data_IF_047794329682
#
_entry.id   IF_047794329682
#
_cell.length_a   1.000
_cell.length_b   1.000
_cell.length_c   1.000
_cell.angle_alpha   90.00
_cell.angle_beta   90.00
_cell.angle_gamma   90.00
#
_symmetry.space_group_name_H-M   'P 1'
#
loop_
_entity.id
_entity.type
_entity.pdbx_description
1 polymer ?
#
# COMPACT_ATOMS: atom_id res chain seq x y z
N UNK A 1 62.66 2.27 -98.53
CA UNK A 1 64.01 1.79 -97.92
C UNK A 1 63.55 1.14 -96.90
N UNK A 2 63.01 -0.49 -97.09
CA UNK A 2 63.33 -1.29 -96.85
C UNK A 2 62.82 -1.80 -95.31
N UNK A 3 61.38 -3.03 -95.31
CA UNK A 3 61.93 -3.96 -94.74
C UNK A 3 61.83 -3.87 -93.37
N UNK A 4 60.84 -5.09 -92.92
CA UNK A 4 60.65 -6.15 -92.89
C UNK A 4 59.61 -6.92 -91.38
N UNK A 5 58.64 -7.59 -91.84
CA UNK A 5 57.93 -9.06 -91.28
C UNK A 5 59.08 -8.73 -89.84
N UNK A 6 57.59 -9.40 -88.90
CA UNK A 6 57.34 -11.50 -88.98
C UNK A 6 56.01 -11.40 -87.92
N UNK A 7 55.39 -12.12 -88.88
CA UNK A 7 54.24 -12.99 -88.07
C UNK A 7 54.39 -13.61 -86.47
N UNK A 8 53.14 -13.32 -85.59
CA UNK A 8 53.26 -13.63 -84.60
C UNK A 8 51.97 -14.73 -84.15
N UNK A 9 51.92 -15.55 -84.20
CA UNK A 9 50.57 -16.25 -84.19
C UNK A 9 49.94 -16.33 -82.64
N UNK A 10 48.67 -15.79 -82.90
CA UNK A 10 47.71 -16.34 -81.07
C UNK A 10 47.18 -17.51 -81.47
N UNK A 11 47.38 -18.25 -80.47
CA UNK A 11 47.13 -19.47 -79.83
C UNK A 11 45.70 -19.49 -79.29
N UNK A 12 44.57 -19.68 -79.60
CA UNK A 12 43.25 -19.73 -79.35
C UNK A 12 43.39 -20.25 -77.84
N UNK A 13 43.29 -19.67 -77.02
CA UNK A 13 43.04 -20.72 -75.63
C UNK A 13 41.34 -20.45 -74.88
N UNK A 14 41.01 -21.48 -75.80
CA UNK A 14 39.70 -21.97 -74.72
C UNK A 14 39.14 -21.90 -73.41
N UNK A 15 38.67 -21.04 -72.71
CA UNK A 15 38.24 -20.88 -71.44
C UNK A 15 37.48 -20.97 -71.72
N UNK A 16 37.25 -22.67 -70.97
CA UNK A 16 35.34 -22.68 -70.18
C UNK A 16 35.09 -21.81 -69.18
N UNK A 17 34.28 -20.88 -69.91
CA UNK A 17 33.35 -20.05 -68.44
C UNK A 17 32.13 -21.07 -67.70
N UNK A 18 32.61 -21.73 -66.81
CA UNK A 18 31.22 -22.21 -66.18
C UNK A 18 30.15 -21.35 -66.42
N UNK A 19 28.93 -21.83 -66.61
CA UNK A 19 27.52 -21.55 -66.83
C UNK A 19 27.57 -20.92 -65.14
N UNK A 20 27.47 -20.14 -64.32
CA UNK A 20 26.96 -19.48 -63.52
C UNK A 20 25.52 -19.29 -63.48
N UNK A 21 24.78 -20.32 -63.29
CA UNK A 21 23.58 -20.43 -63.12
C UNK A 21 22.84 -18.78 -62.50
N UNK A 22 22.68 -17.94 -63.30
CA UNK A 22 21.64 -16.54 -63.04
C UNK A 22 20.44 -16.88 -62.84
N UNK A 23 19.96 -17.46 -61.22
CA UNK A 23 18.66 -17.45 -61.01
C UNK A 23 18.13 -15.85 -61.03
N UNK A 24 17.77 -15.61 -61.53
CA UNK A 24 16.60 -14.49 -62.12
C UNK A 24 15.97 -13.69 -61.17
N UNK A 25 16.57 -12.26 -61.13
CA UNK A 25 15.85 -11.66 -59.56
C UNK A 25 14.81 -10.84 -59.41
N UNK A 26 13.78 -12.15 -60.27
CA UNK A 26 12.33 -12.38 -60.27
C UNK A 26 12.02 -13.73 -59.07
N UNK A 27 13.04 -14.47 -59.13
CA UNK A 27 12.90 -15.71 -58.10
C UNK A 27 13.17 -15.22 -56.91
N UNK A 28 14.34 -14.32 -56.89
CA UNK A 28 14.26 -14.00 -55.31
C UNK A 28 13.34 -12.58 -54.70
N UNK A 29 12.22 -11.97 -55.65
CA UNK A 29 11.09 -11.30 -55.46
C UNK A 29 10.22 -12.18 -54.94
N UNK A 30 10.23 -13.45 -55.50
CA UNK A 30 8.72 -14.49 -55.12
C UNK A 30 9.41 -15.10 -54.05
N UNK A 31 10.10 -14.76 -53.68
CA UNK A 31 10.69 -15.65 -52.42
C UNK A 31 9.99 -14.58 -51.02
N UNK A 32 10.81 -13.64 -51.01
CA UNK A 32 10.29 -12.42 -50.62
C UNK A 32 8.99 -12.16 -50.22
N UNK A 33 8.13 -12.19 -51.57
CA UNK A 33 6.79 -12.18 -51.35
C UNK A 33 5.89 -13.15 -50.70
N UNK A 34 6.34 -14.24 -50.48
CA UNK A 34 6.19 -15.62 -50.20
C UNK A 34 6.08 -15.60 -48.53
N UNK A 35 7.37 -15.04 -48.16
CA UNK A 35 7.56 -14.61 -46.77
C UNK A 35 6.82 -13.82 -45.93
N UNK A 36 6.56 -13.08 -46.42
CA UNK A 36 6.01 -11.78 -46.37
C UNK A 36 4.80 -11.77 -46.27
N UNK A 37 4.30 -12.66 -47.01
CA UNK A 37 2.49 -13.74 -46.78
C UNK A 37 2.02 -14.45 -45.92
N UNK A 38 3.45 -15.46 -45.70
CA UNK A 38 3.63 -16.60 -44.51
C UNK A 38 3.83 -15.52 -43.12
N UNK A 39 3.93 -14.53 -43.37
CA UNK A 39 4.20 -13.71 -41.97
C UNK A 39 3.03 -13.03 -41.32
N UNK A 40 2.46 -12.19 -42.63
CA UNK A 40 0.71 -11.63 -42.37
C UNK A 40 0.41 -12.88 -41.99
N UNK A 41 -0.45 -13.88 -42.50
CA UNK A 41 -0.95 -15.20 -42.15
C UNK A 41 -0.74 -15.78 -40.50
N UNK A 42 0.91 -15.89 -40.20
CA UNK A 42 1.41 -16.08 -38.71
C UNK A 42 0.31 -14.76 -38.13
N UNK A 43 0.48 -13.78 -38.18
CA UNK A 43 0.43 -12.73 -37.46
C UNK A 43 -1.27 -12.52 -37.05
N UNK A 44 -1.91 -12.96 -38.86
CA UNK A 44 -3.83 -12.77 -38.55
C UNK A 44 -3.75 -14.31 -37.79
N UNK A 45 -3.66 -15.28 -38.14
CA UNK A 45 -3.75 -16.00 -37.19
C UNK A 45 -3.94 -15.96 -35.91
N UNK A 46 -2.98 -15.64 -35.04
CA UNK A 46 -2.71 -14.97 -33.91
C UNK A 46 -3.48 -14.14 -33.27
N UNK A 47 -3.94 -13.21 -34.45
CA UNK A 47 -4.62 -12.30 -34.08
C UNK A 47 -6.62 -12.42 -34.02
N UNK A 48 -6.36 -13.60 -34.99
CA UNK A 48 -7.75 -14.36 -34.74
C UNK A 48 -8.09 -15.10 -33.71
N UNK A 49 -7.13 -15.76 -33.31
CA UNK A 49 -7.03 -17.21 -31.85
C UNK A 49 -6.85 -16.25 -30.50
N UNK A 50 -6.67 -15.02 -30.32
CA UNK A 50 -6.64 -13.83 -29.47
C UNK A 50 -8.35 -13.24 -29.64
N UNK A 51 -9.20 -13.18 -30.88
CA UNK A 51 -10.25 -12.68 -30.79
C UNK A 51 -11.54 -13.67 -30.73
N UNK A 52 -10.78 -15.27 -31.02
CA UNK A 52 -12.06 -16.12 -30.41
C UNK A 52 -11.55 -16.91 -29.15
N UNK A 53 -10.75 -16.65 -29.00
CA UNK A 53 -10.10 -17.15 -27.57
C UNK A 53 -10.08 -15.70 -26.50
N UNK A 54 -10.98 -14.86 -26.18
CA UNK A 54 -10.78 -13.68 -25.30
C UNK A 54 -10.40 -14.27 -24.21
N UNK A 55 -9.45 -13.86 -23.57
CA UNK A 55 -8.33 -14.20 -22.58
C UNK A 55 -9.54 -13.88 -21.22
N UNK A 56 -9.95 -14.90 -21.14
CA UNK A 56 -11.25 -14.88 -20.36
C UNK A 56 -11.37 -14.17 -18.74
N UNK A 57 -11.74 -12.98 -18.76
CA UNK A 57 -11.52 -11.91 -17.75
C UNK A 57 -12.10 -12.96 -16.37
N UNK A 58 -12.75 -14.06 -16.46
CA UNK A 58 -13.44 -14.72 -15.96
C UNK A 58 -12.45 -15.22 -15.40
N UNK A 59 -11.40 -15.87 -15.69
CA UNK A 59 -10.09 -16.27 -14.62
C UNK A 59 -9.79 -15.22 -13.67
N UNK A 60 -10.99 -15.21 -12.94
CA UNK A 60 -10.33 -14.48 -11.27
C UNK A 60 -9.45 -15.01 -10.87
N UNK A 61 -8.60 -15.57 -11.29
CA UNK A 61 -7.12 -15.88 -10.79
C UNK A 61 -6.43 -14.57 -11.46
N UNK A 62 -6.70 -13.27 -9.65
CA UNK A 62 -6.49 -12.70 -9.28
C UNK A 62 -5.26 -12.53 -9.67
N UNK A 63 -4.50 -11.80 -10.58
CA UNK A 63 -3.26 -11.57 -10.99
C UNK A 63 -2.88 -11.13 -9.36
N UNK A 64 -2.11 -11.96 -8.20
CA UNK A 64 -1.86 -12.13 -7.00
C UNK A 64 -0.69 -11.38 -7.85
N UNK A 65 -0.08 -10.01 -8.09
CA UNK A 65 0.58 -9.38 -8.22
C UNK A 65 1.02 -9.89 -6.79
N UNK A 66 2.03 -10.33 -6.63
CA UNK A 66 2.83 -10.85 -5.41
C UNK A 66 3.05 -9.55 -4.55
N UNK A 67 2.41 -8.71 -4.24
CA UNK A 67 2.51 -7.80 -3.40
C UNK A 67 3.06 -7.85 -2.26
N UNK A 68 4.38 -8.19 -2.07
CA UNK A 68 4.95 -9.14 -0.61
C UNK A 68 4.33 -8.54 0.85
N UNK A 69 3.90 -7.40 0.49
CA UNK A 69 3.50 -6.59 1.30
C UNK A 69 1.83 -5.90 1.76
N UNK A 70 0.97 -6.99 1.02
CA UNK A 70 -0.89 -7.18 1.24
C UNK A 70 -0.83 -7.36 2.69
N UNK A 71 -2.15 -6.50 2.98
CA UNK A 71 -2.71 -6.60 4.53
C UNK A 71 -3.89 -6.80 4.67
N UNK A 72 -4.58 -7.20 5.40
CA UNK A 72 -6.33 -8.09 5.40
C UNK A 72 -6.82 -6.36 5.73
N UNK A 73 -8.17 -6.40 5.64
CA UNK A 73 -8.80 -5.36 5.87
C UNK A 73 -9.80 -5.93 7.34
N UNK A 74 -9.96 -4.69 8.29
CA UNK A 74 -10.47 -5.12 9.49
C UNK A 74 -12.43 -4.33 8.88
N UNK A 75 -13.33 -5.17 9.37
CA UNK A 75 -14.34 -4.94 9.30
C UNK A 75 -15.29 -5.10 10.70
N UNK A 76 -16.12 -4.24 11.01
CA UNK A 76 -17.17 -4.17 12.15
C UNK A 76 -17.93 -5.62 11.79
N UNK A 77 -19.14 -5.78 12.70
CA UNK A 77 -20.04 -6.79 12.96
C UNK A 77 -20.81 -7.04 12.47
N UNK A 78 -21.00 -6.10 11.69
CA UNK A 78 -21.83 -5.51 10.32
C UNK A 78 -21.71 -5.94 9.19
N UNK A 79 -20.23 -6.09 8.73
CA UNK A 79 -19.31 -6.08 7.51
C UNK A 79 -18.38 -4.48 7.23
N UNK A 80 -19.15 -3.46 8.05
CA UNK A 80 -18.69 -2.20 7.63
C UNK A 80 -17.38 -2.25 7.77
N UNK A 81 -16.54 -1.35 6.74
CA UNK A 81 -15.50 -1.28 6.67
C UNK A 81 -14.53 -0.13 7.38
N UNK A 82 -13.97 -0.98 8.73
CA UNK A 82 -12.90 0.19 9.49
C UNK A 82 -11.48 0.18 9.12
N UNK A 83 -10.68 -0.71 8.69
CA UNK A 83 -9.15 -0.18 8.05
C UNK A 83 -8.59 -1.19 6.74
N UNK A 84 -8.37 -0.61 5.75
CA UNK A 84 -7.90 -0.79 4.13
C UNK A 84 -6.84 -0.44 3.57
N UNK A 85 -6.37 -1.05 2.72
CA UNK A 85 -5.14 -0.54 2.16
C UNK A 85 -5.67 -0.02 1.20
N UNK A 86 -4.83 0.95 0.98
CA UNK A 86 -5.18 1.98 -0.64
C UNK A 86 -3.41 1.69 -1.29
N UNK A 87 -4.13 1.38 -2.59
CA UNK A 87 -2.55 1.42 -3.40
C UNK A 87 -2.56 2.72 -4.03
N UNK A 88 -0.97 3.49 -3.75
CA UNK A 88 -0.98 4.94 -4.38
C UNK A 88 0.35 4.68 -4.84
N UNK A 89 0.73 5.65 -5.49
CA UNK A 89 2.43 5.79 -6.15
C UNK A 89 2.98 6.85 -4.88
N UNK A 90 4.18 6.34 -4.96
CA UNK A 90 4.65 7.35 -4.37
C UNK A 90 5.99 7.74 -5.54
N UNK A 91 7.03 8.93 -4.74
CA UNK A 91 7.94 9.49 -5.90
C UNK A 91 9.26 8.89 -5.16
N UNK A 92 10.21 8.25 -5.87
CA UNK A 92 11.52 8.27 -5.62
C UNK A 92 12.70 8.38 -6.25
N UNK A 93 14.25 8.99 -6.07
CA UNK A 93 15.21 8.99 -6.86
C UNK A 93 16.19 8.24 -6.91
N UNK A 94 16.74 8.27 -8.18
CA UNK A 94 18.11 7.93 -8.47
C UNK A 94 19.20 8.91 -8.36
N UNK A 95 19.57 10.05 -7.24
CA UNK A 95 20.26 10.87 -7.09
C UNK A 95 21.62 11.07 -7.92
N UNK A 96 22.29 9.73 -8.05
CA UNK A 96 23.13 9.79 -9.49
C UNK A 96 22.83 9.99 -10.64
N UNK A 97 21.46 9.53 -11.42
CA UNK A 97 21.31 9.73 -12.45
C UNK A 97 20.41 11.15 -13.06
N UNK A 98 20.37 12.18 -11.89
CA UNK A 98 19.83 13.38 -11.95
C UNK A 98 20.69 14.69 -12.33
N UNK A 99 20.38 14.77 -13.75
CA UNK A 99 21.36 15.79 -14.25
C UNK A 99 21.38 17.37 -14.07
N UNK A 100 19.93 17.61 -13.68
CA UNK A 100 20.07 18.94 -13.01
C UNK A 100 19.42 18.81 -11.48
N UNK A 101 20.02 18.87 -10.41
CA UNK A 101 19.13 18.55 -9.06
C UNK A 101 18.97 19.83 -8.85
N UNK A 102 19.23 21.28 -9.07
CA UNK A 102 18.70 22.64 -8.30
C UNK A 102 17.49 22.47 -9.74
N UNK A 103 17.27 22.17 -10.73
CA UNK A 103 15.90 22.28 -11.11
C UNK A 103 15.06 21.29 -10.42
N UNK A 104 15.30 20.02 -10.82
CA UNK A 104 14.53 19.33 -9.62
C UNK A 104 14.19 19.98 -8.63
N UNK A 105 14.89 20.24 -7.25
CA UNK A 105 14.59 20.45 -6.38
C UNK A 105 13.45 21.73 -6.82
N UNK A 106 13.81 22.97 -7.06
CA UNK A 106 13.04 24.16 -7.77
C UNK A 106 11.78 23.30 -7.93
N UNK A 107 11.39 22.63 -8.78
CA UNK A 107 9.98 22.19 -9.57
C UNK A 107 9.44 21.29 -8.31
N UNK A 108 9.96 20.51 -7.83
CA UNK A 108 9.33 19.85 -6.92
C UNK A 108 8.73 20.41 -5.62
N UNK A 109 9.65 21.74 -5.32
CA UNK A 109 9.09 22.70 -4.13
C UNK A 109 7.53 23.47 -4.64
N UNK A 110 7.62 23.68 -5.94
CA UNK A 110 6.48 24.39 -6.36
C UNK A 110 5.01 22.92 -6.44
N UNK A 111 5.63 21.74 -6.90
CA UNK A 111 4.57 20.46 -6.85
C UNK A 111 4.44 20.29 -5.45
N UNK A 112 4.89 20.27 -4.44
CA UNK A 112 4.51 19.79 -3.12
C UNK A 112 5.07 20.89 -1.79
N UNK A 113 4.59 21.89 -1.85
CA UNK A 113 4.70 23.14 -1.09
C UNK A 113 4.50 23.15 0.20
N UNK A 114 4.41 21.76 0.65
CA UNK A 114 4.74 21.25 2.15
C UNK A 114 6.12 20.94 2.35
N UNK A 115 6.70 20.50 1.26
CA UNK A 115 8.15 20.16 1.51
C UNK A 115 9.39 20.57 1.79
N UNK A 116 10.29 20.14 2.83
CA UNK A 116 11.00 21.12 3.16
C UNK A 116 12.66 20.96 2.02
N UNK A 117 12.88 21.98 1.50
CA UNK A 117 14.03 22.65 1.14
C UNK A 117 15.08 21.89 1.62
N UNK A 118 15.48 21.42 2.93
CA UNK A 118 17.10 21.51 3.24
C UNK A 118 17.15 19.95 3.31
N UNK A 119 15.13 19.04 3.53
CA UNK A 119 15.62 17.78 3.40
C UNK A 119 15.84 17.51 1.66
N UNK A 120 15.21 18.01 0.86
CA UNK A 120 15.08 17.59 -0.66
C UNK A 120 16.73 17.74 -0.88
N UNK A 121 17.56 19.34 -0.70
CA UNK A 121 18.97 18.95 -0.94
C UNK A 121 19.82 17.80 -0.46
N UNK A 122 19.46 17.45 1.10
CA UNK A 122 20.17 16.54 1.77
C UNK A 122 19.85 15.25 0.95
N UNK A 123 18.67 15.24 0.29
CA UNK A 123 18.61 13.45 -0.40
C UNK A 123 18.98 13.35 -1.73
N UNK A 124 18.63 14.56 -2.57
CA UNK A 124 18.97 14.96 -3.83
C UNK A 124 20.70 14.64 -3.59
N UNK A 125 21.82 15.14 -3.14
CA UNK A 125 23.00 15.30 -3.30
C UNK A 125 23.56 14.20 -1.98
N UNK A 126 22.57 13.37 -1.54
CA UNK A 126 23.58 11.79 -0.84
C UNK A 126 24.02 10.62 -1.82
N UNK A 127 25.07 9.92 -1.76
CA UNK A 127 25.88 9.24 -2.18
C UNK A 127 24.49 7.97 -2.49
N UNK A 128 23.61 8.02 -1.97
CA UNK A 128 22.83 6.82 -1.81
C UNK A 128 21.96 6.22 -3.08
N UNK A 129 21.84 4.97 -3.38
CA UNK A 129 21.53 4.57 -4.67
C UNK A 129 19.85 4.85 -4.94
N UNK A 130 19.40 5.28 -3.96
CA UNK A 130 17.96 5.52 -4.36
C UNK A 130 17.40 6.27 -3.12
N UNK A 131 16.67 7.66 -3.18
CA UNK A 131 15.64 8.16 -1.95
C UNK A 131 14.22 8.43 -2.52
N UNK A 132 13.72 8.23 -0.96
CA UNK A 132 12.02 8.44 -1.20
C UNK A 132 11.91 10.31 -1.02
N UNK A 133 11.37 10.25 -1.98
CA UNK A 133 11.21 11.97 -1.99
C UNK A 133 9.59 12.24 -1.59
N UNK A 134 8.67 11.49 -1.88
CA UNK A 134 7.47 11.26 -1.43
C UNK A 134 6.89 9.97 -1.46
N UNK A 135 6.04 10.01 -0.21
CA UNK A 135 5.76 8.52 0.14
C UNK A 135 4.32 8.43 -0.32
N UNK A 136 3.23 9.51 -0.15
CA UNK A 136 2.49 9.45 -1.13
C UNK A 136 2.14 10.79 -2.17
N UNK A 137 2.09 10.24 -3.57
CA UNK A 137 1.62 11.20 -4.67
C UNK A 137 0.33 11.30 -5.39
N UNK A 138 -0.48 12.44 -5.74
CA UNK A 138 -1.71 11.99 -6.62
C UNK A 138 -1.39 12.15 -8.29
N UNK A 139 -2.22 11.30 -8.74
CA UNK A 139 -2.02 11.05 -10.33
C UNK A 139 -1.92 12.38 -11.03
N UNK A 140 -2.22 13.79 -10.15
CA UNK A 140 -2.14 14.86 -10.72
C UNK A 140 -0.64 15.38 -10.54
N UNK A 141 -0.10 15.11 -9.40
CA UNK A 141 1.13 15.41 -8.89
C UNK A 141 2.13 14.57 -9.60
N UNK A 142 1.90 13.54 -10.11
CA UNK A 142 2.57 12.54 -11.11
C UNK A 142 2.53 12.87 -12.32
N UNK A 143 2.06 13.59 -12.51
CA UNK A 143 2.31 13.91 -14.37
C UNK A 143 2.99 15.40 -13.91
N UNK A 144 2.44 16.34 -13.16
CA UNK A 144 3.40 17.36 -13.15
C UNK A 144 4.82 17.04 -12.69
N UNK A 145 5.39 15.56 -12.15
CA UNK A 145 6.47 15.40 -11.71
C UNK A 145 6.96 14.65 -13.06
N UNK A 146 6.18 14.22 -13.94
CA UNK A 146 7.09 13.82 -15.29
C UNK A 146 7.42 15.26 -16.26
N UNK A 147 6.27 15.94 -16.07
CA UNK A 147 6.56 17.24 -16.92
C UNK A 147 8.55 18.21 -16.62
N UNK A 148 8.65 17.38 -15.21
CA UNK A 148 10.20 18.12 -15.16
C UNK A 148 11.06 17.76 -16.32
N UNK A 149 10.59 16.83 -17.03
CA UNK A 149 12.01 15.66 -17.66
C UNK A 149 13.14 15.44 -17.08
N UNK A 150 13.73 15.27 -16.53
CA UNK A 150 14.57 14.97 -15.22
C UNK A 150 14.90 13.15 -15.43
N UNK A 151 15.85 12.95 -15.72
CA UNK A 151 16.10 11.49 -15.95
C UNK A 151 16.52 11.15 -14.15
N UNK A 152 16.15 9.99 -13.76
CA UNK A 152 16.29 9.83 -12.00
C UNK A 152 15.69 10.00 -11.69
N UNK A 153 14.04 10.70 -11.15
CA UNK A 153 13.35 10.45 -10.94
C UNK A 153 11.93 9.39 -11.35
N UNK A 154 11.03 8.47 -10.75
CA UNK A 154 10.68 7.48 -10.63
C UNK A 154 9.57 7.07 -9.56
N UNK A 155 8.18 6.28 -9.83
CA UNK A 155 7.46 6.36 -9.53
C UNK A 155 7.19 4.68 -8.99
N UNK A 156 7.09 4.78 -7.91
CA UNK A 156 6.86 3.15 -7.38
C UNK A 156 5.46 2.66 -7.00
N UNK A 157 4.98 1.54 -6.78
CA UNK A 157 3.64 1.01 -5.96
C UNK A 157 3.68 1.21 -4.53
N UNK A 158 3.01 1.83 -3.82
CA UNK A 158 2.89 1.48 -1.94
C UNK A 158 1.99 1.33 -2.02
N UNK A 159 1.21 0.63 -0.95
CA UNK A 159 0.13 0.60 -0.06
C UNK A 159 0.39 1.77 1.00
N UNK A 160 -1.17 2.34 1.29
CA UNK A 160 -1.30 2.87 2.78
C UNK A 160 -2.54 2.58 3.39
N UNK A 161 -2.37 2.56 4.84
CA UNK A 161 -3.34 1.47 5.38
C UNK A 161 -4.34 3.30 5.93
N UNK A 162 -5.28 2.91 5.66
CA UNK A 162 -6.48 4.08 5.55
C UNK A 162 -7.68 3.39 6.93
N UNK A 163 -7.97 4.21 7.28
CA UNK A 163 -9.55 4.28 8.27
C UNK A 163 -10.15 4.84 7.90
N UNK A 164 -11.23 4.90 7.06
CA UNK A 164 -12.53 4.97 6.56
C UNK A 164 -12.74 6.80 7.54
N UNK A 165 -13.10 6.19 8.77
CA UNK A 165 -14.17 6.38 9.49
C UNK A 165 -13.55 7.36 10.84
N UNK A 166 -12.55 7.97 10.48
CA UNK A 166 -11.55 9.04 10.92
C UNK A 166 -11.41 8.32 12.14
N UNK A 167 -11.60 9.38 13.49
CA UNK A 167 -11.34 9.64 14.65
C UNK A 167 -12.09 8.26 15.29
N UNK A 168 -13.18 7.65 14.21
CA UNK A 168 -14.15 6.46 15.46
C UNK A 168 -13.53 5.37 15.52
N UNK A 169 -13.52 4.38 16.91
CA UNK A 169 -12.67 3.50 17.06
C UNK A 169 -10.95 3.26 17.10
N UNK A 170 -10.68 4.48 16.99
CA UNK A 170 -9.09 4.95 16.86
C UNK A 170 -8.26 4.58 17.64
N UNK A 171 -8.72 4.22 19.08
CA UNK A 171 -8.14 3.38 20.36
C UNK A 171 -8.67 1.68 20.32
N UNK A 172 -9.49 1.38 19.27
CA UNK A 172 -9.29 -0.13 19.36
C UNK A 172 -8.81 -0.45 18.30
N UNK A 173 -8.46 0.24 17.19
CA UNK A 173 -7.77 0.24 15.98
C UNK A 173 -6.18 0.37 16.31
N UNK A 174 -6.25 0.93 16.66
CA UNK A 174 -4.53 1.88 17.37
C UNK A 174 -3.86 2.73 16.11
N UNK A 175 -3.17 1.55 14.91
CA UNK A 175 -2.53 2.11 13.91
C UNK A 175 -1.58 1.18 13.61
N UNK A 176 -0.78 1.91 12.37
CA UNK A 176 0.49 1.38 11.67
C UNK A 176 1.66 2.24 11.92
N UNK A 177 2.68 1.85 11.20
CA UNK A 177 3.70 2.12 10.86
C UNK A 177 4.61 1.57 9.64
N UNK A 178 5.09 2.08 8.61
CA UNK A 178 5.99 1.32 7.69
C UNK A 178 7.29 0.80 8.28
N UNK A 179 7.39 -0.65 8.18
CA UNK A 179 8.63 -1.71 8.82
C UNK A 179 10.13 -1.33 7.66
N UNK A 180 10.22 -2.44 6.69
CA UNK A 180 11.01 -2.26 5.70
C UNK A 180 10.34 -1.68 3.97
N UNK A 181 11.55 -1.06 3.64
CA UNK A 181 10.91 -0.14 2.68
C UNK A 181 12.20 -0.85 1.48
N UNK A 182 11.05 -1.16 0.19
CA UNK A 182 12.01 -1.12 -0.90
C UNK A 182 11.54 -0.36 -1.91
N UNK A 183 11.96 -0.87 -3.21
CA UNK A 183 11.36 0.17 -4.68
C UNK A 183 9.72 -0.65 -4.58
N UNK A 184 9.83 -1.93 -4.29
CA UNK A 184 8.57 -2.52 -5.00
C UNK A 184 7.30 -2.47 -4.06
N UNK A 185 7.54 -1.69 -2.62
CA UNK A 185 6.63 -1.48 -1.76
C UNK A 185 7.23 -1.68 -0.34
N UNK A 186 6.34 -0.98 0.75
CA UNK A 186 6.47 -0.92 1.92
C UNK A 186 5.74 -1.98 3.06
N UNK A 187 6.42 -2.71 3.93
CA UNK A 187 5.27 -3.73 4.84
C UNK A 187 5.10 -2.73 5.82
N UNK A 188 3.59 -3.13 6.10
CA UNK A 188 2.86 -2.20 7.07
C UNK A 188 3.14 -2.75 8.48
N UNK A 189 3.49 -2.67 9.03
CA UNK A 189 3.69 -3.03 10.62
C UNK A 189 2.38 -2.18 11.73
N UNK A 190 1.66 -3.19 12.43
CA UNK A 190 0.94 -2.54 13.65
C UNK A 190 1.61 -2.16 14.51
N UNK A 191 1.47 -1.14 15.42
CA UNK A 191 2.17 -0.25 16.38
C UNK A 191 1.23 0.06 18.05
N UNK A 192 -0.46 -0.24 17.48
CA UNK A 192 -1.48 -0.18 19.01
C UNK A 192 -2.28 -1.32 18.26
N UNK A 193 -3.20 -1.39 19.48
CA UNK A 193 -4.82 -2.01 19.37
C UNK A 193 -4.89 -3.05 18.63
N UNK A 194 -5.71 -3.63 17.81
CA UNK A 194 -6.17 -4.66 16.94
C UNK A 194 -5.34 -4.87 15.69
N UNK A 195 -4.01 -3.59 15.21
CA UNK A 195 -3.47 -4.09 14.32
C UNK A 195 -2.41 -4.60 15.05
N UNK A 196 -1.81 -4.05 16.37
CA UNK A 196 -0.87 -4.91 16.71
C UNK A 196 -1.34 -6.00 17.51
N UNK A 197 -2.00 -6.65 18.21
CA UNK A 197 -2.54 -7.76 18.47
C UNK A 197 -2.70 -8.99 17.42
N UNK A 198 -3.07 -8.65 16.38
CA UNK A 198 -3.21 -9.49 15.04
C UNK A 198 -2.69 -9.20 13.61
N UNK A 199 -1.02 -8.15 14.34
CA UNK A 199 -0.66 -8.40 12.99
C UNK A 199 0.04 -9.58 12.28
N UNK A 200 0.16 -10.48 12.63
CA UNK A 200 0.62 -11.68 11.74
C UNK A 200 -0.72 -12.33 11.21
N UNK A 201 -1.74 -12.41 12.08
CA UNK A 201 -3.30 -12.42 11.27
C UNK A 201 -3.52 -11.48 9.93
N UNK A 202 -3.28 -10.13 10.09
CA UNK A 202 -3.34 -9.51 9.05
C UNK A 202 -2.55 -9.14 8.11
N UNK A 203 -1.23 -9.61 8.24
CA UNK A 203 -0.04 -9.50 7.39
C UNK A 203 0.05 -11.17 6.72
N UNK A 204 -0.84 -12.29 6.79
CA UNK A 204 -0.91 -13.33 6.13
C UNK A 204 -1.52 -13.42 5.32
N UNK A 205 -0.73 -13.95 4.23
CA UNK A 205 -1.17 -13.92 2.63
C UNK A 205 -2.01 -14.99 2.46
N UNK A 206 -1.93 -16.08 3.11
CA UNK A 206 -2.75 -17.15 2.82
C UNK A 206 -4.21 -17.15 2.05
N UNK A 207 -4.91 -16.19 2.93
CA UNK A 207 -6.07 -16.10 3.19
C UNK A 207 -6.58 -14.33 3.35
N UNK A 208 -5.77 -13.75 2.27
CA UNK A 208 -5.95 -12.10 2.24
C UNK A 208 -7.60 -11.64 1.80
N UNK A 209 -7.88 -12.29 1.52
CA UNK A 209 -9.33 -12.16 1.17
C UNK A 209 -10.45 -12.18 2.05
N UNK A 210 -10.38 -12.62 3.53
CA UNK A 210 -10.30 -13.00 4.21
C UNK A 210 -10.29 -11.49 5.48
N UNK A 211 -11.78 -10.67 5.02
CA UNK A 211 -11.21 -9.92 6.43
C UNK A 211 -11.00 -10.27 7.79
N UNK A 212 -10.46 -9.21 8.86
CA UNK A 212 -10.58 -9.39 10.40
C UNK A 212 -11.89 -8.51 10.99
N UNK A 213 -12.91 -9.67 11.53
CA UNK A 213 -13.77 -9.14 12.12
C UNK A 213 -13.62 -8.85 12.97
N UNK A 214 -14.36 -7.79 13.99
CA UNK A 214 -14.45 -7.11 14.66
C UNK A 214 -15.90 -8.01 15.49
N UNK A 215 -16.03 -7.43 17.19
CA UNK A 215 -17.69 -7.21 17.75
C UNK A 215 -18.19 -6.04 17.69
N UNK A 216 -17.10 -5.42 17.39
CA UNK A 216 -17.78 -3.91 17.19
C UNK A 216 -18.98 -3.31 16.37
N UNK A 217 -19.75 -2.76 16.88
CA UNK A 217 -21.14 -1.85 16.17
C UNK A 217 -20.23 -0.28 15.40
N UNK A 218 -19.99 -0.08 14.61
CA UNK A 218 -19.63 1.24 14.02
C UNK A 218 -20.92 2.44 14.20
N UNK A 219 -22.09 1.98 14.04
CA UNK A 219 -22.86 2.95 14.28
C UNK A 219 -23.00 3.08 15.95
N UNK A 220 -23.61 2.33 16.50
CA UNK A 220 -22.94 2.52 18.36
C UNK A 220 -21.99 2.84 18.96
N UNK A 221 -20.44 2.77 18.20
CA UNK A 221 -19.34 3.24 18.53
C UNK A 221 -19.45 4.69 18.51
N UNK A 222 -20.27 5.16 17.13
CA UNK A 222 -20.06 6.96 17.28
C UNK A 222 -20.98 7.51 18.37
N UNK A 223 -22.13 7.12 18.39
CA UNK A 223 -23.13 7.40 19.57
C UNK A 223 -22.31 6.91 20.85
N UNK A 224 -21.94 6.25 21.17
CA UNK A 224 -21.21 6.31 22.16
C UNK A 224 -20.43 7.30 22.50
N UNK A 225 -19.10 7.29 21.47
CA UNK A 225 -18.33 8.87 21.26
C UNK A 225 -18.53 9.95 21.69
N UNK A 226 -19.94 10.29 20.91
CA UNK A 226 -20.49 11.20 20.82
C UNK A 226 -20.66 11.51 22.48
N UNK A 227 -21.65 11.01 23.01
CA UNK A 227 -22.31 10.87 24.52
C UNK A 227 -20.99 11.13 25.38
N UNK A 228 -19.89 10.22 25.27
CA UNK A 228 -18.88 10.53 26.04
C UNK A 228 -18.05 11.92 26.13
N UNK A 229 -17.81 12.30 24.61
CA UNK A 229 -17.50 13.56 24.45
C UNK A 229 -18.31 14.46 24.67
N UNK A 230 -19.81 14.70 24.85
CA UNK A 230 -20.61 15.50 26.12
C UNK A 230 -20.92 15.62 27.25
N UNK A 231 -20.54 14.55 27.78
CA UNK A 231 -20.13 14.39 29.08
C UNK A 231 -19.13 14.57 29.19
N UNK A 232 -18.19 14.46 28.76
CA UNK A 232 -16.62 15.31 29.17
C UNK A 232 -16.91 16.48 29.23
N UNK A 233 -17.42 17.29 28.30
CA UNK A 233 -17.60 18.33 27.70
C UNK A 233 -18.29 19.03 29.25
N UNK A 234 -19.38 18.83 29.40
CA UNK A 234 -20.19 19.12 30.48
C UNK A 234 -19.68 19.21 31.74
N UNK A 235 -18.74 18.09 32.29
CA UNK A 235 -18.49 17.74 33.86
C UNK A 235 -17.22 18.54 33.40
N UNK A 236 -16.66 19.40 32.22
CA UNK A 236 -15.26 19.61 32.83
C UNK A 236 -14.10 18.63 32.97
N UNK A 237 -14.24 17.28 32.63
CA UNK A 237 -13.24 16.27 32.65
C UNK A 237 -11.91 16.27 31.82
N UNK A 238 -10.99 16.06 32.28
CA UNK A 238 -10.20 15.58 31.36
C UNK A 238 -10.10 15.26 30.26
N UNK A 239 -10.78 13.69 30.68
CA UNK A 239 -10.67 12.99 29.92
C UNK A 239 -11.65 11.60 30.40
N UNK A 240 -12.26 10.75 29.20
CA UNK A 240 -13.04 9.67 30.28
C UNK A 240 -13.30 8.25 29.24
N UNK A 241 -13.88 7.22 29.71
CA UNK A 241 -13.92 6.26 28.94
C UNK A 241 -15.58 5.37 29.20
N UNK A 242 -15.70 4.70 28.23
CA UNK A 242 -16.88 3.70 28.00
C UNK A 242 -16.21 2.79 27.65
N UNK A 243 -16.87 1.51 28.17
CA UNK A 243 -16.88 -0.31 27.48
C UNK A 243 -18.53 -0.75 27.26
N UNK A 244 -19.41 -0.55 26.35
CA UNK A 244 -20.51 -1.27 26.18
C UNK A 244 -19.99 -2.97 25.54
N UNK A 245 -20.45 -3.64 26.74
CA UNK A 245 -19.77 -5.46 26.64
C UNK A 245 -21.72 -5.87 26.40
N UNK A 246 -22.00 -6.78 25.62
CA UNK A 246 -23.00 -7.98 25.95
C UNK A 246 -22.51 -8.92 26.72
N UNK A 247 -23.54 -9.29 28.28
CA UNK A 247 -23.27 -9.61 29.00
C UNK A 247 -23.79 -11.19 28.72
N UNK A 248 -23.93 -11.59 27.85
CA UNK A 248 -24.32 -12.99 27.70
C UNK A 248 -22.59 -13.63 27.08
N UNK A 249 -22.61 -12.89 25.64
CA UNK A 249 -21.41 -13.69 24.79
C UNK A 249 -20.05 -12.86 25.30
N UNK A 250 -19.98 -11.54 26.10
CA UNK A 250 -18.50 -10.94 26.57
C UNK A 250 -17.93 -10.63 25.49
N UNK A 251 -19.13 -9.95 24.28
CA UNK A 251 -18.26 -9.10 23.17
C UNK A 251 -18.53 -7.77 23.53
N UNK A 252 -17.61 -7.63 23.30
CA UNK A 252 -17.05 -5.71 23.24
C UNK A 252 -18.27 -5.03 21.77
N UNK A 253 -19.11 -4.55 22.57
CA UNK A 253 -20.22 -3.98 21.29
C UNK A 253 -19.58 -2.81 20.70
N UNK A 254 -19.06 -1.64 21.86
CA UNK A 254 -18.50 -0.21 21.58
C UNK A 254 -17.03 -0.75 22.64
N UNK A 255 -16.10 0.57 22.71
CA UNK A 255 -14.99 0.76 23.94
C UNK A 255 -14.64 2.05 22.86
N UNK A 256 -15.09 3.00 23.72
CA UNK A 256 -14.71 4.43 23.44
C UNK A 256 -13.43 5.04 24.70
N UNK A 257 -12.71 5.69 24.30
CA UNK A 257 -11.54 6.33 24.87
C UNK A 257 -11.50 8.34 24.76
N UNK A 258 -11.40 9.39 25.55
CA UNK A 258 -11.04 10.55 25.52
C UNK A 258 -9.98 10.89 25.83
N UNK A 259 -9.24 12.20 25.32
CA UNK A 259 -9.50 12.40 24.26
C UNK A 259 -9.22 11.23 22.93
N UNK A 260 -9.85 11.84 21.85
CA UNK A 260 -9.29 10.70 20.49
C UNK A 260 -8.34 11.32 19.36
N UNK A 261 -7.76 10.33 18.62
CA UNK A 261 -7.09 10.68 17.98
C UNK A 261 -7.17 10.74 16.49
N UNK A 262 -6.48 10.91 15.32
CA UNK A 262 -7.12 10.21 14.06
C UNK A 262 -5.82 9.29 13.65
N UNK A 263 -6.14 8.18 13.59
CA UNK A 263 -4.82 7.15 13.38
C UNK A 263 -4.58 7.49 11.47
N UNK A 264 -5.10 8.05 10.70
CA UNK A 264 -4.22 8.25 9.39
C UNK A 264 -3.46 9.39 10.31
N UNK A 265 -3.74 10.61 10.94
CA UNK A 265 -2.84 11.12 11.53
C UNK A 265 -2.02 11.37 12.28
N UNK A 266 -1.80 10.11 12.55
CA UNK A 266 -1.74 9.70 14.43
C UNK A 266 -0.21 10.62 14.56
N UNK A 267 -0.50 11.19 15.80
CA UNK A 267 1.10 12.36 16.37
C UNK A 267 2.29 11.55 16.65
N UNK A 268 2.75 12.24 16.00
CA UNK A 268 4.19 11.53 16.78
C UNK A 268 5.09 12.06 17.56
N UNK A 269 4.71 12.77 18.78
CA UNK A 269 5.53 13.56 20.04
C UNK A 269 4.25 12.84 21.00
N UNK A 270 4.88 11.81 21.45
CA UNK A 270 4.07 11.35 22.73
C UNK A 270 4.56 12.08 24.13
N UNK A 271 3.73 12.50 24.93
CA UNK A 271 4.00 12.95 26.37
C UNK A 271 4.39 12.35 27.01
N UNK A 272 6.27 12.80 27.24
CA UNK A 272 7.18 11.74 27.99
C UNK A 272 6.86 11.80 29.09
N UNK A 273 6.91 13.02 30.42
CA UNK A 273 6.51 12.88 31.24
C UNK A 273 4.83 12.03 31.97
N UNK A 274 4.21 12.30 31.04
CA UNK A 274 2.70 11.69 31.57
C UNK A 274 1.88 10.96 30.31
N UNK A 275 1.96 9.60 30.33
CA UNK A 275 1.53 9.14 29.31
C UNK A 275 0.07 9.62 28.84
N UNK A 276 -1.00 9.55 30.23
CA UNK A 276 -1.98 9.44 30.90
C UNK A 276 -2.74 10.72 29.57
N UNK A 277 -2.13 12.30 29.70
CA UNK A 277 -2.51 13.13 29.12
C UNK A 277 -2.13 12.41 27.16
N UNK A 278 -1.70 12.24 26.92
CA UNK A 278 -1.63 12.21 25.40
C UNK A 278 -2.70 11.18 25.02
N UNK A 279 -3.89 11.87 23.45
CA UNK A 279 -4.84 11.22 22.93
C UNK A 279 -4.53 9.87 22.70
N UNK A 280 -3.34 8.99 22.58
CA UNK A 280 -3.02 8.09 22.12
C UNK A 280 -3.34 6.95 23.07
N UNK A 281 -3.53 7.24 24.44
CA UNK A 281 -3.75 6.96 25.70
C UNK A 281 -4.82 5.83 25.28
N UNK A 282 -5.05 4.87 25.69
CA UNK A 282 -6.70 4.16 25.80
C UNK A 282 -6.81 3.64 27.51
N UNK A 283 -7.52 4.98 27.87
CA UNK A 283 -8.10 5.03 29.17
C UNK A 283 -8.93 3.94 29.50
N UNK A 284 -9.72 3.03 28.52
CA UNK A 284 -10.35 1.86 29.04
C UNK A 284 -9.50 0.63 29.68
N UNK A 285 -8.50 0.79 28.71
CA UNK A 285 -7.61 -0.20 29.13
C UNK A 285 -6.61 -0.35 29.47
N UNK A 286 -5.73 0.70 28.99
CA UNK A 286 -4.43 1.17 30.31
C UNK A 286 -4.50 2.05 31.23
N UNK A 287 -5.38 2.54 31.73
CA UNK A 287 -5.95 3.35 33.14
C UNK A 287 -5.89 2.44 33.86
N UNK A 288 -5.49 3.23 35.23
CA UNK A 288 -5.47 2.42 36.67
C UNK A 288 -6.41 3.31 37.41
N UNK A 289 -7.19 2.75 37.69
CA UNK A 289 -8.11 4.00 38.23
C UNK A 289 -8.63 2.88 39.64
N UNK A 290 -9.35 3.84 40.74
CA UNK A 290 -9.77 3.49 42.12
C UNK A 290 -11.24 2.60 41.91
N UNK A 291 -11.07 1.77 42.11
CA UNK A 291 -12.84 1.35 41.89
C UNK A 291 -13.60 2.10 42.96
N UNK A 292 -13.26 2.14 44.27
CA UNK A 292 -13.93 2.72 45.20
C UNK A 292 -15.39 1.48 45.59
N UNK A 293 -16.43 2.29 45.80
CA UNK A 293 -18.12 1.55 45.92
C UNK A 293 -18.23 0.44 45.26
N UNK A 294 -17.88 0.82 43.82
CA UNK A 294 -17.77 -0.16 42.39
C UNK A 294 -17.27 -1.55 42.73
N UNK A 295 -16.54 -2.01 43.73
CA UNK A 295 -15.31 -3.34 44.05
C UNK A 295 -16.54 -4.00 45.02
N UNK A 296 -17.45 -3.62 45.96
CA UNK A 296 -18.51 -4.18 46.14
C UNK A 296 -19.16 -5.14 45.54
N UNK A 297 -19.36 -4.84 44.24
CA UNK A 297 -20.14 -5.89 43.29
C UNK A 297 -19.17 -7.60 43.58
N UNK A 298 -18.07 -7.52 43.58
CA UNK A 298 -17.21 -8.52 43.35
C UNK A 298 -17.47 -9.41 45.10
N UNK A 299 -16.85 -8.97 45.70
CA UNK A 299 -17.53 -9.64 47.07
C UNK A 299 -18.60 -10.39 47.46
N UNK A 300 -19.54 -9.57 46.81
CA UNK A 300 -21.43 -9.99 47.05
C UNK A 300 -21.06 -10.81 46.19
N UNK A 301 -21.23 -11.14 44.86
CA UNK A 301 -21.26 -12.21 43.56
C UNK A 301 -20.44 -13.52 44.52
N UNK A 302 -19.27 -13.55 44.81
CA UNK A 302 -18.26 -14.67 45.56
C UNK A 302 -19.30 -15.03 46.88
N UNK A 303 -19.88 -14.10 47.25
CA UNK A 303 -20.53 -14.42 48.50
C UNK A 303 -21.82 -15.40 48.14
N UNK A 304 -22.40 -14.61 47.39
CA UNK A 304 -23.83 -15.68 46.12
C UNK A 304 -22.80 -16.95 45.84
N UNK A 305 -22.09 -16.99 44.90
CA UNK A 305 -21.61 -18.24 44.44
C UNK A 305 -20.85 -19.63 45.11
N UNK A 306 -21.14 -18.89 46.44
CA UNK A 306 -20.28 -19.63 47.61
C UNK A 306 -21.38 -19.85 48.58
N UNK A 307 -22.35 -19.64 48.32
CA UNK A 307 -23.62 -20.13 49.12
C UNK A 307 -23.63 -19.29 50.60
N UNK A 308 -22.59 -18.21 51.18
CA UNK A 308 -22.56 -17.81 51.52
C UNK A 308 -23.62 -16.50 52.43
N UNK A 309 -24.30 -15.74 51.43
CA UNK A 309 -25.52 -15.19 51.05
C UNK A 309 -26.52 -15.76 50.54
N UNK A 310 -27.31 -14.75 50.39
CA UNK A 310 -28.52 -15.21 49.43
C UNK A 310 -29.29 -13.53 49.24
N UNK A 311 -29.74 -13.29 48.27
CA UNK A 311 -30.77 -12.28 47.85
C UNK A 311 -31.46 -11.48 48.77
N UNK A 312 -31.79 -12.36 50.40
CA UNK A 312 -32.27 -11.90 50.77
C UNK A 312 -31.35 -11.82 52.46
N UNK A 313 -30.74 -11.83 52.14
CA UNK A 313 -29.41 -11.79 53.77
C UNK A 313 -29.58 -10.62 54.05
N UNK A 314 -29.47 -9.86 54.92
CA UNK A 314 -29.61 -8.95 56.03
C UNK A 314 -28.41 -8.51 56.84
N UNK A 315 -28.16 -7.74 56.52
CA UNK A 315 -26.60 -7.30 57.51
C UNK A 315 -26.70 -6.29 58.31
N UNK A 316 -26.58 -6.52 59.52
CA UNK A 316 -26.59 -5.45 60.95
C UNK A 316 -25.75 -4.63 60.82
#
# INVERSE_FOLDING_TARGET
>A
MINSFENLNFKSHNNNLKNKSNKSPTFRIYILLVTFIFAFIIIGTEMVLMAINPISTSDNKKVILNNKFDRKDIIDKNGVLLATNVKVNSLYAHPSEIIDKQKVINSLLKIFTDSDKDNLIKKLYSNKPFVWLRKTISPEQQNLVKDIGQPGLYFGPREMRIYPNGTLAAHILGGTRYGLESVDGAEILGTAGVELFYNKKLSDKDNLLEPLQLSIDIKIQALVEEILENGIKLMGAKGGSVVLMDTKTGEIISLASFPKFNPNLRPRNLFKNDPSNSPIFNRAVQGIYELGSVFKIFPVALGLETELIKTDTKFN
#
